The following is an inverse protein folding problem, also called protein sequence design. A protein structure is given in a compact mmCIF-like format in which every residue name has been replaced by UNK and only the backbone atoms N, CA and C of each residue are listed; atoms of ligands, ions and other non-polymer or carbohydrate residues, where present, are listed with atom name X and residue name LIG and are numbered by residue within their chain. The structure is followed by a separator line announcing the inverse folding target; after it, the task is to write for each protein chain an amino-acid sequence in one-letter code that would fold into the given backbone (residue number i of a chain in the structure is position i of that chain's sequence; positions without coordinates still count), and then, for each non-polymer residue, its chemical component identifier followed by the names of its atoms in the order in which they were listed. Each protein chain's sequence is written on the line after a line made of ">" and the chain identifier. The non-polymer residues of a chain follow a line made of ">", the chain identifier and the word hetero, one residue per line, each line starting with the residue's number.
data_IF_537481039455
#
_entry.id   IF_537481039455
#
_cell.length_a   1.000
_cell.length_b   1.000
_cell.length_c   1.000
_cell.angle_alpha   90.00
_cell.angle_beta   90.00
_cell.angle_gamma   90.00
#
_symmetry.space_group_name_H-M   'P 1'
#
loop_
_entity.id
_entity.type
_entity.pdbx_description
1 polymer ?
#
# COMPACT_ATOMS: atom_id res chain seq x y z
N UNK A 1 -2.59 4.34 -0.24
CA UNK A 1 -1.65 4.93 0.31
C UNK A 1 -0.91 3.38 1.76
N UNK A 2 0.20 3.75 2.18
CA UNK A 2 0.39 3.31 3.11
C UNK A 2 0.40 3.70 4.57
N UNK A 3 -0.20 3.70 5.56
CA UNK A 3 0.18 4.21 7.02
C UNK A 3 1.52 3.74 7.69
N UNK A 4 1.57 4.29 8.63
CA UNK A 4 3.26 3.64 9.44
C UNK A 4 2.50 4.75 10.89
N UNK A 5 2.02 4.19 11.86
CA UNK A 5 2.01 5.04 13.21
C UNK A 5 3.04 5.08 13.97
N UNK A 6 4.08 6.07 14.13
CA UNK A 6 5.17 6.01 14.85
C UNK A 6 4.37 5.89 16.85
N UNK A 7 5.18 4.72 17.17
CA UNK A 7 5.27 5.20 18.98
C UNK A 7 5.89 5.55 19.46
N UNK A 8 6.22 6.06 20.86
CA UNK A 8 7.30 6.41 21.71
C UNK A 8 8.51 6.35 21.13
N UNK A 9 9.61 7.33 21.02
CA UNK A 9 11.01 7.59 20.81
C UNK A 9 11.58 6.21 21.28
N UNK A 10 12.35 5.63 20.65
CA UNK A 10 13.30 4.80 21.08
C UNK A 10 14.31 4.27 20.94
N UNK A 11 15.88 3.77 20.83
CA UNK A 11 16.80 3.72 20.61
C UNK A 11 16.73 1.78 19.95
N UNK A 12 17.29 1.89 18.86
CA UNK A 12 17.30 0.77 18.21
C UNK A 12 18.92 -0.35 18.10
N UNK A 13 19.55 -0.03 18.59
CA UNK A 13 20.59 -0.44 18.64
C UNK A 13 21.21 0.02 17.31
N UNK A 14 22.87 -1.00 17.57
CA UNK A 14 23.88 -0.71 16.60
C UNK A 14 23.56 -1.18 15.27
N UNK A 15 22.93 -2.57 15.34
CA UNK A 15 22.68 -3.45 13.96
C UNK A 15 21.73 -2.28 13.43
N UNK A 16 20.89 -2.26 13.61
CA UNK A 16 19.52 -0.90 12.64
C UNK A 16 20.04 0.27 12.14
N UNK A 17 21.15 0.86 13.07
CA UNK A 17 21.72 2.35 12.67
C UNK A 17 23.13 2.06 11.20
N UNK A 18 23.25 0.31 11.41
CA UNK A 18 24.28 0.13 10.18
C UNK A 18 23.93 -0.32 9.20
N UNK A 19 22.62 -0.36 8.99
CA UNK A 19 21.78 -1.13 8.35
C UNK A 19 22.41 -0.54 6.58
N UNK A 20 22.67 -1.22 5.32
CA UNK A 20 23.11 -0.50 4.35
C UNK A 20 21.99 -0.22 3.53
N UNK A 21 20.71 -0.61 3.69
CA UNK A 21 19.07 0.28 3.07
C UNK A 21 18.77 1.19 3.89
N UNK A 22 18.39 1.11 5.23
CA UNK A 22 17.85 2.07 6.23
C UNK A 22 18.97 1.95 7.60
N UNK A 23 19.73 3.24 7.56
CA UNK A 23 19.97 3.07 8.29
C UNK A 23 19.50 4.04 9.46
N UNK A 24 19.10 3.64 10.57
CA UNK A 24 18.27 4.74 11.64
C UNK A 24 18.48 4.39 13.09
N UNK A 25 18.84 5.61 13.65
CA UNK A 25 19.33 5.86 14.81
C UNK A 25 18.28 5.30 16.34
N UNK A 26 17.24 5.75 15.42
CA UNK A 26 15.79 5.59 16.32
C UNK A 26 14.47 4.72 15.79
N UNK A 27 13.50 4.38 16.57
CA UNK A 27 12.09 4.07 15.78
C UNK A 27 11.44 5.09 16.99
N UNK A 28 10.66 5.60 15.99
CA UNK A 28 9.22 6.03 17.00
C UNK A 28 9.22 7.03 16.89
N UNK A 29 8.98 8.58 17.67
CA UNK A 29 8.57 9.50 17.83
C UNK A 29 8.59 9.73 19.02
N UNK A 30 9.18 11.41 19.06
CA UNK A 30 8.50 12.48 20.01
C UNK A 30 8.72 14.16 19.24
N UNK A 31 8.09 14.92 19.88
CA UNK A 31 7.53 16.33 19.53
C UNK A 31 9.10 16.60 18.85
N UNK A 32 10.29 16.90 19.63
CA UNK A 32 11.75 17.14 19.20
C UNK A 32 12.12 17.29 17.50
N UNK A 33 11.77 16.06 16.97
CA UNK A 33 12.28 15.16 16.18
C UNK A 33 11.82 15.99 14.76
N UNK A 34 12.76 16.40 13.95
CA UNK A 34 12.74 17.28 13.07
C UNK A 34 12.07 15.97 11.41
N UNK A 35 11.68 16.65 10.87
CA UNK A 35 10.79 15.96 9.60
C UNK A 35 11.60 14.81 9.07
N UNK A 36 13.08 14.83 9.15
CA UNK A 36 14.18 14.27 8.49
C UNK A 36 14.31 13.30 9.52
N UNK A 37 13.99 13.40 10.36
CA UNK A 37 14.43 12.30 11.65
C UNK A 37 13.32 11.49 11.78
N UNK A 38 11.90 12.39 11.53
CA UNK A 38 10.48 11.24 11.43
C UNK A 38 10.52 10.37 10.50
N UNK A 39 11.13 11.01 9.41
CA UNK A 39 11.24 10.47 8.09
C UNK A 39 11.73 8.91 8.54
N UNK A 40 12.87 9.25 9.07
CA UNK A 40 14.50 8.15 9.04
C UNK A 40 13.86 7.21 10.22
N UNK A 41 12.99 7.57 11.25
CA UNK A 41 12.06 6.96 12.24
C UNK A 41 11.47 5.69 11.49
N UNK A 42 10.28 5.99 10.34
CA UNK A 42 9.63 5.74 9.61
C UNK A 42 10.02 4.16 8.72
N UNK A 43 11.48 4.72 8.11
CA UNK A 43 11.84 3.67 7.39
C UNK A 43 12.31 2.18 8.23
N UNK A 44 11.53 1.38 8.88
CA UNK A 44 11.83 0.40 9.41
C UNK A 44 11.43 -1.18 8.41
N UNK A 45 11.80 -2.31 8.48
CA UNK A 45 11.55 -3.32 8.06
C UNK A 45 9.99 -3.86 8.52
N UNK A 46 9.39 -3.58 7.70
CA UNK A 46 8.22 -3.45 7.87
C UNK A 46 7.55 -5.03 7.44
N UNK A 47 6.23 -5.12 7.91
CA UNK A 47 5.86 -7.03 7.62
C UNK A 47 4.73 -6.33 6.96
N UNK A 48 4.75 -6.24 5.49
CA UNK A 48 4.04 -5.61 4.51
C UNK A 48 3.19 -6.82 3.62
N UNK A 49 1.68 -6.71 3.43
CA UNK A 49 1.52 -7.65 2.95
C UNK A 49 1.97 -7.38 0.91
N UNK A 50 1.57 -8.35 0.33
CA UNK A 50 1.78 -7.84 -1.23
C UNK A 50 1.02 -6.23 -2.12
N UNK A 51 0.26 -6.12 -1.50
CA UNK A 51 -0.12 -4.82 -1.97
C UNK A 51 0.57 -3.47 -1.61
N UNK A 52 1.80 -3.96 -1.14
CA UNK A 52 2.74 -2.40 -0.80
C UNK A 52 3.00 -2.32 -2.04
N UNK A 53 3.24 -2.86 -3.21
CA UNK A 53 4.12 -2.27 -4.10
C UNK A 53 3.57 -2.06 -5.18
N UNK A 54 2.12 -1.70 -4.72
CA UNK A 54 0.94 -0.70 -5.60
C UNK A 54 0.73 0.80 -4.87
N UNK A 55 1.24 0.55 -3.84
CA UNK A 55 1.62 1.82 -3.09
C UNK A 55 2.20 3.29 -3.22
N UNK A 56 1.95 4.33 -3.79
CA UNK A 56 3.02 5.16 -4.24
C UNK A 56 3.10 6.38 -3.27
N UNK A 57 2.50 6.45 -1.66
CA UNK A 57 2.90 6.82 -1.00
C UNK A 57 3.08 6.23 0.62
N UNK A 58 3.70 6.98 1.30
CA UNK A 58 3.54 6.42 2.89
C UNK A 58 3.06 7.66 3.75
N UNK A 59 1.84 7.49 4.44
CA UNK A 59 1.58 8.75 5.57
C UNK A 59 1.96 8.17 7.18
N UNK A 60 2.96 9.15 7.29
CA UNK A 60 4.02 8.96 8.79
C UNK A 60 2.86 9.63 9.84
N UNK A 61 2.14 9.16 10.87
CA UNK A 61 1.14 8.76 12.16
C UNK A 61 1.52 9.71 13.43
N UNK A 62 2.26 10.55 13.46
CA UNK A 62 2.61 10.95 15.08
C UNK A 62 1.75 11.51 16.17
N UNK A 63 1.64 10.39 17.04
CA UNK A 63 0.36 10.80 18.09
C UNK A 63 -0.93 10.32 17.19
N UNK A 64 -1.86 11.15 16.98
CA UNK A 64 -3.15 11.07 16.61
C UNK A 64 -3.16 11.73 15.14
N UNK A 65 -2.15 12.41 14.50
CA UNK A 65 -2.41 13.23 13.79
C UNK A 65 -1.06 12.67 12.75
N UNK A 66 -1.34 13.28 10.63
CA UNK A 66 -0.54 12.94 10.01
C UNK A 66 0.37 13.86 9.91
N UNK A 67 2.20 13.53 10.20
CA UNK A 67 3.09 14.44 10.54
C UNK A 67 3.87 14.50 9.40
N UNK A 68 3.78 13.65 8.25
CA UNK A 68 4.21 13.51 7.30
C UNK A 68 3.60 12.55 6.18
N UNK A 69 3.92 13.09 4.76
CA UNK A 69 3.82 12.24 3.66
C UNK A 69 4.84 12.18 2.83
N UNK A 70 5.54 10.79 2.19
CA UNK A 70 6.60 10.36 1.18
C UNK A 70 5.82 9.82 -0.07
N UNK A 71 6.39 10.31 -0.49
CA UNK A 71 6.51 9.78 -1.93
C UNK A 71 7.42 8.44 -1.86
N UNK A 72 6.84 7.51 -2.29
CA UNK A 72 7.67 6.30 -2.52
C UNK A 72 8.02 6.21 -3.66
N UNK A 73 9.62 5.70 -3.67
CA UNK A 73 10.56 5.62 -5.19
C UNK A 73 11.06 4.28 -5.14
N UNK A 74 11.55 3.85 -3.83
CA UNK A 74 11.80 2.47 -4.41
C UNK A 74 11.63 1.19 -3.11
N UNK A 75 11.42 0.13 -3.42
CA UNK A 75 11.18 -0.80 -2.61
C UNK A 75 12.00 -1.84 -2.11
N UNK A 76 12.43 -2.11 -1.00
CA UNK A 76 13.51 -3.41 -0.85
C UNK A 76 12.57 -4.42 -0.17
N UNK A 77 13.42 -5.78 -0.01
CA UNK A 77 12.45 -7.04 0.48
C UNK A 77 13.84 -7.22 1.22
N UNK A 78 13.46 -8.28 2.29
CA UNK A 78 14.58 -8.91 2.99
C UNK A 78 13.70 -10.46 3.16
N UNK A 79 14.44 -11.68 3.33
CA UNK A 79 14.18 -12.97 3.06
C UNK A 79 13.03 -13.68 3.62
N UNK A 80 12.25 -12.62 4.84
CA UNK A 80 11.61 -12.72 6.32
C UNK A 80 10.17 -12.24 5.68
N UNK A 81 9.84 -12.37 4.57
CA UNK A 81 8.52 -10.93 4.52
C UNK A 81 8.65 -9.84 4.59
N UNK A 82 9.71 -9.07 4.88
CA UNK A 82 9.83 -7.75 6.04
C UNK A 82 10.16 -7.03 4.06
N UNK A 83 9.47 -5.59 4.55
CA UNK A 83 9.78 -5.20 3.28
C UNK A 83 9.99 -3.63 4.04
N UNK A 84 10.46 -3.12 3.04
CA UNK A 84 11.45 -1.28 3.12
C UNK A 84 10.95 -0.25 2.36
N UNK A 85 10.59 0.92 2.15
CA UNK A 85 10.75 1.76 1.02
C UNK A 85 11.93 2.75 1.66
N UNK A 86 12.41 3.54 0.27
CA UNK A 86 13.20 4.84 -0.15
C UNK A 86 11.78 5.72 -0.84
N UNK A 87 12.19 6.84 -0.27
CA UNK A 87 11.24 7.93 -0.76
C UNK A 87 11.76 9.16 -0.69
N UNK A 88 10.74 10.53 -0.73
CA UNK A 88 10.85 12.08 -0.79
C UNK A 88 9.90 12.13 0.27
N UNK A 89 10.26 13.27 1.64
CA UNK A 89 9.03 13.75 1.71
C UNK A 89 8.30 15.10 0.73
N UNK A 90 7.32 14.70 1.08
CA UNK A 90 6.47 15.96 0.07
C UNK A 90 6.14 17.32 0.89
N UNK A 91 6.81 18.08 -0.42
CA UNK A 91 6.49 19.53 0.15
C UNK A 91 5.34 20.09 0.03
N UNK A 92 4.80 21.47 0.90
CA UNK A 92 3.68 22.17 0.69
C UNK A 92 3.66 22.39 -1.04
N UNK A 93 2.14 22.47 -1.74
CA UNK A 93 2.07 22.48 -2.30
C UNK A 93 1.94 21.56 -3.97
N UNK A 94 2.17 19.97 -3.07
CA UNK A 94 1.79 18.99 -3.58
C UNK A 94 0.13 18.22 -2.88
N UNK A 95 -0.89 17.83 -4.18
CA UNK A 95 -2.22 17.74 -3.78
C UNK A 95 -2.09 17.04 -2.38
N UNK A 96 -0.77 15.35 -2.27
CA UNK A 96 -1.24 15.16 -1.38
C UNK A 96 -0.80 15.47 0.02
N UNK A 97 -0.20 16.18 0.23
CA UNK A 97 0.85 16.94 1.54
C UNK A 97 -0.59 17.70 1.48
N UNK A 98 -1.22 18.60 1.24
CA UNK A 98 -2.00 20.05 1.42
C UNK A 98 -3.27 19.03 1.54
N UNK A 99 -3.70 17.90 1.20
CA UNK A 99 -4.72 17.22 1.35
C UNK A 99 -4.52 16.63 3.11
N UNK A 100 -3.76 15.66 3.13
CA UNK A 100 -3.77 15.12 4.64
C UNK A 100 -2.64 15.60 5.46
N UNK A 101 -2.04 16.36 5.51
CA UNK A 101 -0.69 16.97 6.54
C UNK A 101 -1.64 17.43 7.57
N UNK A 102 -1.22 17.18 8.74
CA UNK A 102 -1.97 18.02 9.89
C UNK A 102 -3.69 17.25 10.51
N UNK A 103 -4.25 16.20 9.30
CA UNK A 103 -5.23 15.31 9.72
C UNK A 103 -5.40 14.23 10.38
N UNK A 104 -6.15 14.27 11.14
CA UNK A 104 -6.45 12.85 12.15
C UNK A 104 -5.71 11.75 11.15
N UNK A 105 -5.46 10.58 12.23
CA UNK A 105 -4.72 9.39 11.61
C UNK A 105 -6.65 8.77 11.37
N UNK A 106 -6.18 8.46 9.52
CA UNK A 106 -7.84 7.85 8.81
C UNK A 106 -7.77 6.50 9.43
N UNK A 107 -6.58 5.84 9.72
CA UNK A 107 -6.99 3.81 10.10
C UNK A 107 -7.52 3.91 11.65
N UNK A 108 -8.38 3.37 11.60
CA UNK A 108 -8.61 2.82 13.20
C UNK A 108 -8.24 1.40 13.19
N UNK A 109 -7.10 1.21 13.79
CA UNK A 109 -7.11 -0.34 13.55
C UNK A 109 -7.05 -0.94 15.04
N UNK A 110 -7.46 -2.15 14.89
CA UNK A 110 -6.83 -2.85 16.43
C UNK A 110 -5.68 -3.74 16.53
N UNK A 111 -5.26 -4.15 15.34
CA UNK A 111 -3.56 -4.64 14.73
C UNK A 111 -2.81 -3.87 15.79
N UNK A 112 -1.85 -4.97 16.15
CA UNK A 112 -0.26 -3.87 16.99
C UNK A 112 0.43 -3.96 15.78
N UNK A 113 0.04 -3.95 14.83
CA UNK A 113 1.30 -3.83 13.51
C UNK A 113 1.06 -2.16 13.08
N UNK A 114 2.20 -1.26 13.84
CA UNK A 114 2.03 -0.16 13.13
C UNK A 114 1.72 0.73 12.03
N UNK A 115 1.41 -0.49 11.24
CA UNK A 115 1.38 -0.16 9.48
C UNK A 115 0.19 -0.83 9.02
N UNK A 116 -0.60 -0.16 8.09
CA UNK A 116 -2.14 -0.23 7.67
C UNK A 116 -2.46 0.29 6.53
N UNK A 117 -2.89 -0.13 5.53
CA UNK A 117 -3.47 0.58 4.22
C UNK A 117 -4.24 1.56 4.46
N UNK A 118 -4.40 2.37 3.97
CA UNK A 118 -5.16 3.67 4.02
C UNK A 118 -5.69 4.11 2.31
N UNK A 119 -6.87 3.42 2.10
CA UNK A 119 -7.66 4.02 0.59
C UNK A 119 -8.47 5.28 0.54
N UNK A 120 -7.47 6.38 -0.18
CA UNK A 120 -7.72 7.30 -0.56
C UNK A 120 -9.19 7.08 -1.86
N UNK A 121 -10.59 7.41 -1.13
CA UNK A 121 -11.41 7.42 -2.08
C UNK A 121 -11.06 7.86 -3.21
N UNK A 122 -10.44 8.88 -3.58
CA UNK A 122 -10.03 9.37 -4.41
C UNK A 122 -9.10 8.57 -5.58
N UNK A 123 -8.42 7.44 -4.70
CA UNK A 123 -7.62 6.64 -5.26
C UNK A 123 -8.02 5.05 -5.64
N UNK A 124 -9.84 4.95 -5.56
CA UNK A 124 -10.21 4.20 -6.11
C UNK A 124 -10.56 4.36 -7.44
N UNK A 125 -10.34 3.17 -8.05
CA UNK A 125 -11.55 2.94 -9.56
C UNK A 125 -12.58 2.65 -9.76
N UNK A 126 -12.70 2.43 -10.88
CA UNK A 126 -14.56 1.69 -10.82
C UNK A 126 -14.42 0.19 -11.30
N UNK A 127 -15.14 -0.84 -10.81
CA UNK A 127 -15.18 -1.98 -10.82
C UNK A 127 -15.27 -2.50 -12.98
N UNK A 128 -14.49 -3.19 -13.10
CA UNK A 128 -14.40 -2.99 -14.73
C UNK A 128 -15.63 -3.88 -15.19
N UNK A 129 -16.57 -4.39 -14.18
CA UNK A 129 -17.86 -5.28 -14.72
C UNK A 129 -18.97 -4.05 -14.85
N UNK A 130 -18.63 -2.82 -14.36
CA UNK A 130 -19.30 -1.83 -14.78
C UNK A 130 -20.32 -1.22 -14.00
N UNK A 131 -20.66 -1.79 -12.98
CA UNK A 131 -21.26 -1.98 -12.11
C UNK A 131 -21.32 -0.34 -10.82
N UNK A 132 -20.45 0.08 -11.43
CA UNK A 132 -19.94 1.88 -10.81
C UNK A 132 -19.37 1.49 -9.20
N UNK A 133 -19.28 0.70 -9.13
CA UNK A 133 -18.90 0.24 -7.30
C UNK A 133 -17.16 0.82 -7.34
N UNK A 134 -16.72 1.48 -6.54
CA UNK A 134 -15.41 2.02 -6.31
C UNK A 134 -14.63 0.99 -5.66
N UNK A 135 -13.64 0.51 -6.48
CA UNK A 135 -12.12 -0.61 -6.06
C UNK A 135 -11.08 -0.03 -6.37
N UNK A 136 -9.98 -0.88 -5.05
CA UNK A 136 -8.70 -0.71 -5.61
C UNK A 136 -7.91 -1.39 -6.34
N UNK A 137 -8.49 -2.29 -7.11
CA UNK A 137 -7.78 -3.06 -8.45
C UNK A 137 -9.20 -3.19 -9.34
N UNK A 138 -9.03 -4.40 -10.50
CA UNK A 138 -9.84 -3.79 -11.39
C UNK A 138 -11.57 -4.61 -10.79
N UNK A 139 -12.15 -5.48 -9.94
CA UNK A 139 -13.08 -5.79 -9.94
C UNK A 139 -13.22 -6.06 -8.12
N UNK A 140 -14.60 -5.58 -8.16
CA UNK A 140 -15.77 -5.93 -6.53
C UNK A 140 -15.39 -7.36 -6.47
N UNK A 141 -15.24 -8.04 -5.03
CA UNK A 141 -15.41 -9.16 -5.08
C UNK A 141 -16.27 -10.37 -5.70
N UNK A 142 -15.23 -11.30 -6.05
CA UNK A 142 -16.79 -12.10 -6.83
C UNK A 142 -16.96 -11.67 -8.27
N UNK A 143 -16.99 -10.15 -8.76
CA UNK A 143 -17.25 -9.56 -9.88
C UNK A 143 -16.50 -9.60 -11.22
N UNK A 144 -15.28 -10.48 -10.99
CA UNK A 144 -14.43 -11.21 -11.52
C UNK A 144 -15.30 -12.38 -12.40
N UNK A 145 -15.13 -13.05 -11.53
CA UNK A 145 -15.92 -14.84 -11.65
C UNK A 145 -17.32 -14.28 -12.91
N UNK A 146 -18.22 -13.59 -12.10
CA UNK A 146 -19.30 -12.98 -12.73
C UNK A 146 -19.07 -12.36 -14.24
N UNK A 147 -18.05 -11.77 -14.15
CA UNK A 147 -17.65 -11.21 -15.27
C UNK A 147 -17.29 -12.23 -16.45
N UNK A 148 -16.65 -13.34 -16.40
CA UNK A 148 -15.87 -14.59 -17.23
C UNK A 148 -17.27 -15.34 -16.87
N UNK A 149 -18.31 -15.29 -16.23
CA UNK A 149 -19.20 -16.64 -16.79
C UNK A 149 -20.37 -16.03 -17.95
N UNK A 150 -20.64 -14.44 -17.73
CA UNK A 150 -21.31 -13.37 -18.70
C UNK A 150 -20.38 -14.07 -19.87
N UNK A 151 -19.34 -13.57 -20.05
CA UNK A 151 -18.78 -13.92 -21.21
C UNK A 151 -18.57 -15.30 -21.67
N UNK A 152 -18.85 -16.45 -20.68
CA UNK A 152 -18.97 -17.72 -21.14
C UNK A 152 -20.29 -17.80 -21.58
N UNK A 153 -21.52 -17.58 -21.15
CA UNK A 153 -22.71 -18.01 -20.79
C UNK A 153 -23.06 -16.90 -22.87
N UNK A 154 -23.18 -15.86 -22.89
CA UNK A 154 -22.82 -15.34 -23.77
C UNK A 154 -22.41 -15.93 -25.47
N UNK A 155 -21.09 -16.29 -25.31
CA UNK A 155 -20.02 -16.78 -26.22
C UNK A 155 -20.33 -17.95 -26.92
N UNK A 156 -20.04 -18.81 -25.92
CA UNK A 156 -19.91 -20.00 -25.71
C UNK A 156 -21.17 -20.83 -24.99
N UNK A 157 -22.61 -20.24 -25.00
CA UNK A 157 -23.40 -21.63 -24.60
C UNK A 157 -23.53 -21.93 -23.32
N UNK A 158 -22.93 -21.34 -22.51
CA UNK A 158 -22.54 -21.52 -20.92
C UNK A 158 -20.98 -22.35 -20.78
N UNK A 159 -20.51 -22.97 -21.71
CA UNK A 159 -19.46 -24.15 -21.37
C UNK A 159 -18.53 -23.45 -21.31
N UNK A 160 -17.99 -23.61 -20.26
CA UNK A 160 -16.58 -23.60 -19.91
C UNK A 160 -15.46 -24.82 -20.70
N UNK A 161 -15.92 -25.62 -21.53
CA UNK A 161 -15.49 -26.58 -22.16
C UNK A 161 -14.85 -25.92 -23.80
N UNK A 162 -15.81 -25.17 -24.28
CA UNK A 162 -15.98 -24.82 -25.15
C UNK A 162 -15.03 -23.12 -25.18
N UNK A 163 -15.03 -22.70 -23.89
CA UNK A 163 -13.99 -21.93 -24.15
C UNK A 163 -12.96 -21.65 -23.81
N UNK A 164 -12.20 -22.79 -23.20
CA UNK A 164 -11.44 -23.36 -22.52
C UNK A 164 -10.42 -23.89 -23.90
N UNK A 165 -11.09 -24.59 -25.19
CA UNK A 165 -10.62 -24.94 -26.00
C UNK A 165 -11.04 -23.69 -27.19
N UNK A 166 -11.43 -22.16 -27.20
CA UNK A 166 -11.51 -21.28 -27.95
C UNK A 166 -10.46 -21.23 -27.27
N UNK A 167 -9.81 -20.57 -26.01
CA UNK A 167 -8.82 -19.69 -25.54
C UNK A 167 -6.99 -20.60 -26.21
N UNK A 168 -7.12 -22.28 -26.31
CA UNK A 168 -6.17 -22.53 -27.12
C UNK A 168 -6.19 -22.47 -28.26
N UNK A 169 -7.16 -22.35 -29.31
CA UNK A 169 -7.05 -22.45 -30.63
C UNK A 169 -6.08 -20.73 -30.81
N UNK A 170 -6.63 -19.59 -29.57
CA UNK A 170 -5.72 -18.34 -29.39
C UNK A 170 -4.36 -18.84 -29.27
N UNK A 171 -3.67 -19.72 -28.95
CA UNK A 171 -2.68 -20.15 -28.32
C UNK A 171 -2.37 -19.61 -27.09
N UNK A 172 -3.31 -19.67 -26.00
CA UNK A 172 -3.09 -19.11 -24.83
C UNK A 172 -2.82 -20.54 -24.21
N UNK A 173 -1.77 -20.43 -23.55
CA UNK A 173 -1.73 -21.70 -22.46
C UNK A 173 -2.38 -21.27 -20.98
N UNK A 174 -3.25 -22.59 -20.68
CA UNK A 174 -3.92 -22.63 -19.84
C UNK A 174 -3.21 -23.55 -18.75
N UNK A 175 -2.85 -23.11 -17.54
CA UNK A 175 -2.13 -23.64 -16.24
C UNK A 175 -3.32 -25.13 -15.54
#
# INVERSE_FOLDING_TARGET
>A
MLRIKLGARRYVGDEESTDHFLPREHAGWDPTLTDEEVYEAARGWWRLSSKANSEKYAMIVCGDTIRLLVAIDEWASRGDDRRAFRGRILQPGHEVHDRFIGQPDPVTSGSRNPVAYYADEADLGHCQCGCGTRVRGDWAPGHDQIAIHRVINANFEGSVRQFIEWCRTQGLKLA
#
